data_IF_594171990263
#
_entry.id   IF_594171990263
#
_cell.length_a   1.000
_cell.length_b   1.000
_cell.length_c   1.000
_cell.angle_alpha   90.00
_cell.angle_beta   90.00
_cell.angle_gamma   90.00
#
_symmetry.space_group_name_H-M   'P 1'
#
loop_
_entity.id
_entity.type
_entity.pdbx_description
1 polymer ?
#
# COMPACT_ATOMS: atom_id res chain seq x y z
N UNK A 1 -26.85 -7.39 45.72
CA UNK A 1 -26.68 -7.27 45.12
C UNK A 1 -25.21 -7.92 44.12
N UNK A 2 -24.91 -9.39 44.17
CA UNK A 2 -24.86 -9.97 43.11
C UNK A 2 -24.98 -9.81 42.02
N UNK A 3 -26.68 -10.34 41.91
CA UNK A 3 -27.47 -10.26 40.70
C UNK A 3 -27.32 -9.03 39.99
N UNK A 4 -27.20 -8.08 39.92
CA UNK A 4 -27.06 -6.60 39.25
C UNK A 4 -25.55 -6.57 39.12
N UNK A 5 -24.50 -6.75 39.49
CA UNK A 5 -23.27 -6.68 39.37
C UNK A 5 -22.67 -7.44 38.15
N UNK A 6 -23.62 -8.89 37.91
CA UNK A 6 -23.38 -10.24 36.84
C UNK A 6 -23.95 -9.85 35.88
N UNK A 7 -25.12 -8.69 36.06
CA UNK A 7 -25.47 -8.46 34.75
C UNK A 7 -24.77 -7.16 34.13
N UNK A 8 -24.21 -6.75 34.64
CA UNK A 8 -23.35 -5.36 34.04
C UNK A 8 -22.05 -6.32 33.09
N UNK A 9 -21.75 -6.66 33.98
CA UNK A 9 -20.56 -7.72 33.79
C UNK A 9 -20.71 -8.16 32.31
N UNK A 10 -21.93 -9.02 32.26
CA UNK A 10 -21.99 -9.73 30.72
C UNK A 10 -22.28 -8.64 30.21
N UNK A 11 -23.42 -7.39 30.50
CA UNK A 11 -23.12 -6.27 29.67
C UNK A 11 -22.30 -5.76 28.88
N UNK A 12 -21.36 -5.29 29.56
CA UNK A 12 -19.84 -4.93 29.29
C UNK A 12 -19.09 -6.00 28.67
N UNK A 13 -18.70 -6.99 28.45
CA UNK A 13 -17.98 -8.14 27.79
C UNK A 13 -18.62 -8.11 27.01
N UNK A 14 -20.19 -8.17 26.21
CA UNK A 14 -20.64 -8.49 24.97
C UNK A 14 -20.05 -6.48 24.20
N UNK A 15 -20.55 -6.06 24.57
CA UNK A 15 -19.85 -4.94 24.35
C UNK A 15 -18.39 -4.44 23.63
N UNK A 16 -17.79 -4.97 24.41
CA UNK A 16 -16.33 -4.85 24.34
C UNK A 16 -15.92 -6.30 23.19
N UNK A 17 -16.56 -6.98 23.01
CA UNK A 17 -16.80 -8.52 21.86
C UNK A 17 -16.86 -7.84 20.60
N UNK A 18 -18.36 -7.27 20.62
CA UNK A 18 -18.76 -6.32 19.72
C UNK A 18 -17.64 -5.40 19.34
N UNK A 19 -17.52 -4.51 20.25
CA UNK A 19 -16.57 -3.25 19.74
C UNK A 19 -15.41 -3.92 18.94
N UNK A 20 -15.01 -5.14 19.54
CA UNK A 20 -13.71 -5.43 19.03
C UNK A 20 -13.85 -5.72 17.66
N UNK A 21 -14.63 -6.96 17.50
CA UNK A 21 -14.34 -7.73 16.11
C UNK A 21 -14.95 -6.48 15.24
N UNK A 22 -15.49 -5.20 15.39
CA UNK A 22 -15.75 -3.87 14.69
C UNK A 22 -14.48 -3.10 14.68
N UNK A 23 -14.05 -3.07 15.35
CA UNK A 23 -12.09 -2.77 15.68
C UNK A 23 -11.67 -3.06 14.46
N UNK A 24 -11.02 -5.19 14.38
CA UNK A 24 -10.95 -5.82 13.84
C UNK A 24 -10.70 -5.54 12.40
N UNK A 25 -12.38 -5.80 12.26
CA UNK A 25 -12.83 -5.39 10.70
C UNK A 25 -12.57 -3.93 9.97
N UNK A 26 -12.65 -2.93 10.63
CA UNK A 26 -12.30 -1.82 10.66
C UNK A 26 -10.97 -2.11 10.14
N UNK A 27 -10.43 -2.13 10.81
CA UNK A 27 -8.52 -2.26 10.83
C UNK A 27 -7.64 -3.09 9.21
N UNK A 28 -8.46 -4.35 9.19
CA UNK A 28 -8.13 -4.84 7.69
C UNK A 28 -8.45 -3.90 6.59
N UNK A 29 -10.04 -3.61 6.64
CA UNK A 29 -10.02 -2.53 5.79
C UNK A 29 -9.75 -0.92 5.39
N UNK A 30 -9.26 -0.26 6.67
CA UNK A 30 -8.70 1.03 6.58
C UNK A 30 -7.12 1.39 6.62
N UNK A 31 -6.59 0.40 6.38
CA UNK A 31 -5.19 0.66 6.32
C UNK A 31 -4.46 -0.42 5.41
N UNK A 32 -5.40 -0.06 4.32
CA UNK A 32 -4.35 -0.55 3.28
C UNK A 32 -2.45 -0.30 2.76
N UNK A 33 -1.80 -0.79 4.10
CA UNK A 33 -0.82 -0.81 3.58
C UNK A 33 0.05 -2.06 3.31
N UNK A 34 0.07 -2.29 1.95
CA UNK A 34 0.50 -3.56 1.25
C UNK A 34 1.99 -3.36 1.63
N UNK A 35 2.88 -4.28 1.94
CA UNK A 35 4.00 -4.81 2.36
C UNK A 35 4.71 -5.70 0.73
N UNK A 36 5.37 -5.00 0.24
CA UNK A 36 6.45 -5.30 -0.82
C UNK A 36 7.02 -6.77 -0.32
N UNK A 37 7.43 -7.66 -1.16
CA UNK A 37 8.33 -8.85 -0.69
C UNK A 37 9.92 -8.55 -0.98
N UNK A 38 10.87 -8.89 -0.37
CA UNK A 38 11.94 -8.98 -0.58
C UNK A 38 12.06 -9.09 -2.19
N UNK A 39 13.16 -8.57 -3.15
CA UNK A 39 13.21 -8.83 -4.21
C UNK A 39 12.10 -8.95 -5.11
N UNK A 40 10.84 -8.21 -4.94
CA UNK A 40 9.91 -7.49 -5.70
C UNK A 40 10.04 -6.15 -5.24
N UNK A 41 9.50 -5.30 -6.54
CA UNK A 41 8.81 -3.93 -6.85
C UNK A 41 7.41 -3.32 -6.81
N UNK A 42 6.95 -2.26 -6.00
CA UNK A 42 5.53 -2.07 -6.84
C UNK A 42 5.53 -1.02 -7.67
N UNK A 43 5.16 -1.42 -8.75
CA UNK A 43 5.07 -0.26 -9.93
C UNK A 43 3.25 0.37 -9.95
N UNK A 44 3.63 1.96 -10.32
CA UNK A 44 2.32 2.30 -10.68
C UNK A 44 2.76 3.41 -11.72
N UNK A 45 1.61 3.14 -12.72
CA UNK A 45 1.55 4.48 -13.75
C UNK A 45 1.27 5.42 -13.55
N UNK A 46 1.65 6.50 -14.14
CA UNK A 46 0.99 7.95 -14.33
C UNK A 46 0.24 8.22 -14.47
N UNK A 47 -0.41 7.88 -15.33
CA UNK A 47 -2.10 8.08 -15.58
C UNK A 47 -2.61 6.82 -15.06
N UNK A 48 -3.39 7.15 -13.73
CA UNK A 48 -3.70 6.73 -12.41
C UNK A 48 -5.13 5.39 -13.27
N UNK A 49 -6.24 6.36 -13.91
CA UNK A 49 -7.41 5.42 -14.28
C UNK A 49 -7.11 5.18 -15.84
N UNK A 50 -5.94 4.88 -16.06
CA UNK A 50 -6.08 4.23 -17.57
C UNK A 50 -4.79 3.42 -17.20
N UNK A 51 -4.07 2.87 -16.25
CA UNK A 51 -2.84 2.14 -16.02
C UNK A 51 -3.37 0.75 -15.36
N UNK A 52 -3.16 -0.83 -16.07
CA UNK A 52 -3.18 -1.63 -14.99
C UNK A 52 -1.31 -2.03 -14.66
N UNK A 53 -1.77 -2.08 -13.58
CA UNK A 53 -0.31 -1.70 -12.86
C UNK A 53 -0.66 -2.47 -11.70
N UNK A 54 0.32 -2.33 -10.33
CA UNK A 54 0.61 -3.04 -9.26
C UNK A 54 -0.63 -3.50 -8.10
N UNK A 55 -1.82 -2.29 -8.54
CA UNK A 55 -2.83 -2.22 -7.82
C UNK A 55 -3.94 -3.29 -8.34
N UNK A 56 -3.38 -3.59 -9.52
CA UNK A 56 -4.34 -4.37 -9.79
C UNK A 56 -3.72 -6.53 -9.76
N UNK A 57 -2.21 -6.58 -10.63
CA UNK A 57 -1.58 -7.70 -10.20
C UNK A 57 -0.87 -7.85 -9.17
N UNK A 58 -0.70 -6.98 -8.07
CA UNK A 58 0.57 -7.05 -7.49
C UNK A 58 1.98 -7.00 -7.65
N UNK A 59 3.05 -7.07 -6.55
CA UNK A 59 3.90 -6.99 -6.80
C UNK A 59 4.93 -7.71 -7.68
N UNK A 60 5.99 -7.20 -8.51
CA UNK A 60 6.62 -7.73 -9.07
C UNK A 60 8.06 -8.04 -9.19
N UNK A 61 8.44 -9.52 -9.46
CA UNK A 61 10.01 -9.35 -8.90
C UNK A 61 10.81 -9.00 -10.02
N UNK A 62 11.73 -8.26 -9.34
CA UNK A 62 12.51 -7.31 -9.60
C UNK A 62 13.69 -7.19 -10.99
N UNK A 63 14.01 -9.13 -10.74
CA UNK A 63 14.16 -9.26 -12.25
C UNK A 63 13.87 -9.62 -13.06
N UNK A 64 12.75 -9.43 -13.20
CA UNK A 64 12.12 -8.64 -14.71
C UNK A 64 12.44 -7.40 -15.41
N UNK A 65 12.79 -6.56 -14.42
CA UNK A 65 12.75 -5.59 -14.92
C UNK A 65 14.29 -5.50 -15.67
N UNK A 66 14.37 -4.80 -17.23
CA UNK A 66 15.17 -4.90 -17.98
C UNK A 66 16.30 -3.34 -18.28
N UNK A 67 15.22 -2.24 -17.70
CA UNK A 67 16.50 -1.19 -17.71
C UNK A 67 15.26 0.17 -17.02
N UNK A 68 15.97 0.71 -16.71
CA UNK A 68 15.12 2.19 -16.40
C UNK A 68 14.96 3.66 -17.71
N UNK A 69 14.03 4.14 -17.74
CA UNK A 69 14.37 4.87 -18.47
C UNK A 69 14.93 6.54 -18.30
N UNK A 70 16.09 6.93 -18.74
CA UNK A 70 16.57 7.95 -18.67
C UNK A 70 17.21 9.38 -19.55
N UNK A 71 16.10 9.00 -20.66
CA UNK A 71 15.92 9.89 -21.73
C UNK A 71 15.09 10.04 -22.62
N UNK A 72 14.67 11.22 -22.64
CA UNK A 72 13.45 11.66 -23.62
C UNK A 72 13.75 12.42 -25.27
N UNK A 73 13.48 11.15 -25.89
CA UNK A 73 14.74 11.74 -27.29
C UNK A 73 13.09 12.82 -28.11
N UNK A 74 11.95 12.44 -27.94
CA UNK A 74 10.81 13.44 -28.63
C UNK A 74 9.77 13.02 -27.43
N UNK A 75 9.03 14.60 -27.85
CA UNK A 75 9.11 15.93 -28.81
C UNK A 75 10.10 16.22 -28.79
N UNK A 76 10.98 16.86 -30.06
CA UNK A 76 11.94 17.56 -30.22
C UNK A 76 12.06 18.80 -29.17
N UNK A 77 10.84 19.99 -28.99
CA UNK A 77 11.21 20.96 -27.98
C UNK A 77 11.21 20.20 -26.21
N UNK A 78 11.04 19.17 -26.26
CA UNK A 78 11.03 18.17 -24.75
C UNK A 78 12.34 17.73 -24.78
N UNK A 79 13.44 17.17 -26.02
CA UNK A 79 13.94 16.59 -25.39
C UNK A 79 15.21 16.85 -24.33
N UNK A 80 15.46 15.91 -23.31
CA UNK A 80 16.28 15.90 -22.56
C UNK A 80 16.48 14.57 -21.58
N UNK A 81 17.29 14.55 -20.74
CA UNK A 81 17.46 13.55 -19.83
C UNK A 81 16.20 13.96 -18.68
N UNK A 82 15.75 12.57 -18.17
CA UNK A 82 14.52 12.69 -17.86
C UNK A 82 14.81 12.73 -15.99
N UNK A 83 14.13 14.06 -15.10
CA UNK A 83 14.77 14.23 -13.87
C UNK A 83 14.57 12.79 -13.00
N UNK A 84 15.53 12.99 -11.98
CA UNK A 84 15.69 12.21 -11.33
C UNK A 84 14.45 12.20 -10.36
N UNK A 85 13.55 10.88 -10.14
CA UNK A 85 12.80 10.74 -9.12
C UNK A 85 13.01 11.34 -7.87
N UNK A 86 11.63 12.34 -7.43
CA UNK A 86 11.35 12.73 -6.34
C UNK A 86 11.89 11.32 -5.15
N UNK A 87 11.65 10.58 -5.21
CA UNK A 87 11.92 9.24 -4.17
C UNK A 87 13.28 8.60 -4.48
N UNK A 88 14.17 9.36 -5.00
CA UNK A 88 15.53 8.67 -5.36
C UNK A 88 16.38 8.06 -4.32
N UNK A 89 16.14 8.83 -3.43
CA UNK A 89 16.80 9.42 -1.91
C UNK A 89 16.22 7.70 -1.09
N UNK A 90 14.76 7.04 -1.85
CA UNK A 90 14.65 5.52 -0.84
C UNK A 90 15.18 4.70 -1.54
N UNK A 91 16.52 4.81 -2.61
CA UNK A 91 16.34 3.94 -3.22
C UNK A 91 18.37 3.89 -3.17
N UNK A 92 18.55 4.53 -2.27
CA UNK A 92 20.63 4.80 -1.79
C UNK A 92 20.80 2.99 -1.19
N UNK A 93 21.19 2.45 -2.50
CA UNK A 93 21.67 0.68 -2.53
C UNK A 93 22.30 0.70 -0.96
N UNK A 94 21.92 -0.12 -0.09
CA UNK A 94 22.65 -1.34 0.67
C UNK A 94 23.04 -2.25 -0.27
#
# INVERSE_FOLDING_TARGET
MLRGVLGKTFRLVGYTIQYGCIAHCAFEYVGGVLMVPKGHVWLEGDNLQNSTDSRYYGPVPYGLIRGRIFLKIWPLNDFGFLRDSPNSHRFSDE
#
